data_IF_043694374364
#
_entry.id   IF_043694374364
#
_cell.length_a   1.000
_cell.length_b   1.000
_cell.length_c   1.000
_cell.angle_alpha   90.00
_cell.angle_beta   90.00
_cell.angle_gamma   90.00
#
_symmetry.space_group_name_H-M   'P 1'
#
loop_
_entity.id
_entity.type
_entity.pdbx_description
1 polymer ?
#
# COMPACT_ATOMS: atom_id res chain seq x y z
N UNK A 1 9.46 -3.13 -64.11
CA UNK A 1 9.79 -3.16 -62.79
C UNK A 1 9.51 -2.13 -62.10
N UNK A 2 8.76 -1.76 -60.95
CA UNK A 2 8.35 -0.94 -59.96
C UNK A 2 9.08 -1.04 -58.90
N UNK A 3 9.46 0.26 -58.85
CA UNK A 3 10.00 0.21 -57.09
C UNK A 3 10.21 1.67 -56.95
N UNK A 4 9.18 2.65 -56.33
CA UNK A 4 9.80 4.10 -56.50
C UNK A 4 10.21 4.35 -54.64
N UNK A 5 11.24 4.88 -54.57
CA UNK A 5 11.84 4.26 -53.27
C UNK A 5 11.84 6.14 -52.75
N UNK A 6 10.65 6.83 -52.62
CA UNK A 6 10.63 7.66 -51.49
C UNK A 6 9.03 7.16 -50.83
N UNK A 7 9.78 7.15 -49.75
CA UNK A 7 9.43 7.11 -48.25
C UNK A 7 10.07 6.32 -47.27
N UNK A 8 11.06 7.07 -46.40
CA UNK A 8 11.52 6.46 -45.33
C UNK A 8 11.75 7.41 -44.52
N UNK A 9 10.95 8.29 -44.54
CA UNK A 9 11.35 9.64 -43.39
C UNK A 9 10.04 9.66 -42.36
N UNK A 10 9.82 9.11 -41.32
CA UNK A 10 9.30 9.38 -39.99
C UNK A 10 8.38 7.82 -39.68
N UNK A 11 9.37 7.13 -39.22
CA UNK A 11 8.93 6.56 -37.63
C UNK A 11 10.31 6.38 -37.33
N UNK A 12 10.72 6.76 -36.41
CA UNK A 12 11.61 6.50 -35.07
C UNK A 12 11.90 8.29 -34.56
N UNK A 13 10.04 8.46 -33.68
CA UNK A 13 10.61 9.56 -32.02
C UNK A 13 9.40 9.58 -31.97
N UNK A 14 9.01 8.67 -30.74
CA UNK A 14 7.82 8.34 -30.26
C UNK A 14 7.69 7.35 -28.78
N UNK A 15 8.68 7.24 -28.51
CA UNK A 15 8.84 5.87 -27.50
C UNK A 15 9.79 6.44 -26.45
N UNK A 16 9.50 7.91 -25.55
CA UNK A 16 10.48 8.35 -24.69
C UNK A 16 9.33 9.09 -24.02
N UNK A 17 7.90 8.60 -23.26
CA UNK A 17 7.59 8.81 -22.58
C UNK A 17 7.83 8.35 -21.28
N UNK A 18 8.33 9.11 -20.32
CA UNK A 18 8.62 8.64 -18.92
C UNK A 18 6.92 8.79 -18.06
N UNK A 19 6.35 7.08 -18.13
CA UNK A 19 5.25 6.91 -17.45
C UNK A 19 5.55 7.49 -16.53
N UNK A 20 4.63 8.38 -16.17
CA UNK A 20 4.13 8.52 -14.98
C UNK A 20 3.48 7.78 -13.93
N UNK A 21 3.78 6.64 -13.11
CA UNK A 21 3.27 5.75 -12.37
C UNK A 21 2.73 6.27 -11.62
N UNK A 22 1.29 6.49 -12.06
CA UNK A 22 0.37 7.01 -11.15
C UNK A 22 -0.04 5.66 -9.93
N UNK A 23 0.49 5.67 -9.00
CA UNK A 23 -0.12 5.29 -7.66
C UNK A 23 -1.47 5.12 -8.07
N UNK A 24 -2.04 3.55 -8.12
CA UNK A 24 -3.47 4.23 -8.09
C UNK A 24 -4.04 3.86 -7.12
N UNK A 25 -4.82 5.25 -6.41
CA UNK A 25 -5.61 5.20 -5.17
C UNK A 25 -6.58 3.94 -5.08
N UNK A 26 -6.71 3.40 -4.34
CA UNK A 26 -7.60 2.14 -4.30
C UNK A 26 -8.89 2.13 -3.28
N UNK A 27 -10.30 2.59 -3.36
CA UNK A 27 -11.00 3.02 -2.49
C UNK A 27 -11.80 1.29 -2.25
N UNK A 28 -11.05 0.52 -0.97
CA UNK A 28 -11.76 -0.64 -0.55
C UNK A 28 -13.16 -0.09 0.59
N UNK A 29 -14.42 -0.69 0.02
CA UNK A 29 -15.63 -0.97 1.06
C UNK A 29 -15.17 -2.27 1.84
N UNK A 30 -15.75 -1.05 3.35
CA UNK A 30 -15.72 -2.15 4.84
C UNK A 30 -16.95 -2.18 5.06
N UNK A 31 -17.13 -2.99 5.38
CA UNK A 31 -18.26 -3.11 7.35
C UNK A 31 -17.86 -2.45 8.27
N UNK A 32 -19.01 -1.65 9.04
CA UNK A 32 -19.11 -1.07 10.11
C UNK A 32 -18.10 -1.78 11.04
N UNK A 33 -17.18 -0.98 11.74
CA UNK A 33 -16.36 -0.93 12.96
C UNK A 33 -16.32 -0.09 14.25
N UNK A 34 -15.96 -0.97 15.17
CA UNK A 34 -16.15 0.37 16.31
C UNK A 34 -14.81 0.20 16.46
N UNK A 35 -13.56 -0.01 16.12
CA UNK A 35 -12.32 -0.72 16.37
C UNK A 35 -11.40 -0.58 15.42
N UNK A 36 -10.29 -0.22 15.43
CA UNK A 36 -9.16 -0.06 14.51
C UNK A 36 -7.70 -0.52 15.37
N UNK A 37 -7.63 -1.64 14.20
CA UNK A 37 -6.00 -1.75 14.55
C UNK A 37 -5.26 -2.15 13.20
N UNK A 38 -4.23 -0.85 13.60
CA UNK A 38 -3.16 -0.74 12.54
C UNK A 38 -2.22 -1.69 12.32
N UNK A 39 -1.39 -2.32 12.21
CA UNK A 39 -0.22 -2.82 12.16
C UNK A 39 0.92 -2.30 11.74
N UNK A 40 2.34 -3.25 11.74
CA UNK A 40 3.67 -2.35 11.26
C UNK A 40 3.72 -1.69 9.63
N UNK A 41 4.59 -0.92 9.21
CA UNK A 41 4.59 -0.36 7.93
C UNK A 41 3.57 0.23 7.22
N UNK A 42 2.38 0.57 7.82
CA UNK A 42 1.12 1.09 7.77
C UNK A 42 1.18 2.43 8.03
N UNK A 43 1.44 3.23 7.06
CA UNK A 43 1.15 4.84 7.76
C UNK A 43 -0.05 5.44 7.05
N UNK A 44 -1.29 6.10 8.69
CA UNK A 44 -2.66 6.04 8.39
C UNK A 44 -3.14 7.79 8.52
N UNK A 45 -4.18 8.55 7.76
CA UNK A 45 -4.64 9.15 8.28
C UNK A 45 -5.95 8.80 8.48
N UNK A 46 -6.53 9.44 9.68
CA UNK A 46 -8.02 9.08 10.03
C UNK A 46 -8.78 10.07 9.91
N UNK A 47 -9.55 10.21 9.78
CA UNK A 47 -10.71 10.58 9.47
C UNK A 47 -12.31 11.09 9.88
N UNK A 48 -13.20 11.50 10.59
CA UNK A 48 -13.99 11.26 11.08
C UNK A 48 -15.02 11.92 9.57
N UNK A 49 -16.25 10.80 9.66
CA UNK A 49 -17.00 11.31 8.36
C UNK A 49 -17.99 10.46 8.45
N UNK A 50 -19.26 10.48 7.60
CA UNK A 50 -20.48 10.01 7.76
C UNK A 50 -20.57 8.32 7.48
N UNK A 51 -19.47 7.62 6.45
CA UNK A 51 -19.59 6.70 6.15
C UNK A 51 -17.87 5.81 6.28
N UNK A 52 -18.06 4.88 6.78
CA UNK A 52 -16.67 4.04 6.78
C UNK A 52 -16.15 3.93 5.31
N UNK A 53 -14.58 4.20 5.45
CA UNK A 53 -14.34 3.56 3.51
C UNK A 53 -12.78 3.32 4.42
N UNK A 54 -12.22 2.82 3.54
CA UNK A 54 -10.12 2.59 3.60
C UNK A 54 -9.83 2.95 2.46
N UNK A 55 -9.36 3.89 1.91
CA UNK A 55 -8.49 4.65 0.60
C UNK A 55 -7.11 4.27 1.03
N UNK A 56 -6.58 3.30 -0.26
CA UNK A 56 -4.79 3.48 0.01
C UNK A 56 -4.49 4.29 -1.08
N UNK A 57 -4.02 5.33 -0.23
CA UNK A 57 -3.09 5.82 -1.53
C UNK A 57 -1.81 6.07 -2.49
N UNK A 58 -0.88 5.09 -1.52
CA UNK A 58 0.45 4.54 -1.78
C UNK A 58 0.70 3.53 -1.53
N UNK A 59 1.06 2.81 -2.14
CA UNK A 59 1.58 1.49 -1.86
C UNK A 59 2.78 0.64 -2.67
N UNK A 60 4.14 0.68 -2.02
CA UNK A 60 5.69 0.01 -2.36
C UNK A 60 5.47 -1.40 -2.85
N UNK A 61 4.76 -1.99 -2.26
CA UNK A 61 4.67 -3.74 -2.27
C UNK A 61 3.22 -4.22 -2.88
N UNK A 62 3.52 -5.15 -3.95
CA UNK A 62 2.12 -6.18 -4.37
C UNK A 62 0.82 -5.56 -3.46
N UNK A 63 -0.54 -5.62 -3.79
CA UNK A 63 -1.50 -5.01 -3.30
C UNK A 63 -2.06 -6.50 -2.37
N UNK A 64 -1.09 -7.82 -2.96
CA UNK A 64 -2.15 -9.31 -2.50
C UNK A 64 -1.28 -9.50 -1.22
N UNK A 65 -0.28 -8.88 -0.60
CA UNK A 65 0.08 -8.83 0.15
C UNK A 65 0.01 -8.09 1.45
N UNK A 66 -1.40 -6.91 0.98
CA UNK A 66 -1.86 -6.36 1.87
C UNK A 66 -3.21 -6.67 2.34
N UNK A 67 -3.73 -7.04 3.61
CA UNK A 67 -5.14 -7.70 3.88
C UNK A 67 -6.09 -5.73 4.68
N UNK A 68 -6.78 -5.52 4.48
CA UNK A 68 -7.71 -4.99 4.83
C UNK A 68 -9.20 -5.56 4.91
N UNK A 69 -9.32 -6.21 6.01
CA UNK A 69 -10.52 -6.66 7.06
C UNK A 69 -11.31 -6.40 7.93
N UNK A 70 -12.27 -6.70 8.14
CA UNK A 70 -13.46 -6.30 9.13
C UNK A 70 -13.96 -7.67 9.43
N UNK A 71 -13.64 -7.79 10.98
CA UNK A 71 -14.27 -8.80 11.46
C UNK A 71 -14.64 -8.51 13.14
N UNK A 72 -15.56 -8.97 13.73
CA UNK A 72 -16.08 -8.74 14.74
C UNK A 72 -16.05 -7.13 15.29
N UNK A 73 -17.06 -6.29 14.11
CA UNK A 73 -16.19 -4.87 14.27
C UNK A 73 -15.17 -4.52 14.23
N UNK A 74 -14.35 -5.34 14.21
CA UNK A 74 -12.87 -4.47 13.78
C UNK A 74 -12.22 -4.52 12.82
N UNK A 75 -11.66 -3.34 12.52
CA UNK A 75 -10.86 -3.13 11.61
C UNK A 75 -9.47 -3.38 11.42
N UNK A 76 -8.74 -4.47 10.75
CA UNK A 76 -7.42 -5.02 10.32
C UNK A 76 -6.89 -4.78 9.19
N UNK A 77 -5.71 -3.89 9.91
CA UNK A 77 -5.19 -3.42 8.35
C UNK A 77 -3.65 -4.08 8.68
N UNK A 78 -2.76 -4.99 7.81
CA UNK A 78 -1.62 -5.54 7.85
C UNK A 78 -0.85 -6.14 6.73
N UNK A 79 0.19 -6.01 6.81
CA UNK A 79 0.73 -6.78 5.61
C UNK A 79 1.32 -8.53 6.10
N UNK A 80 1.41 -8.99 5.18
CA UNK A 80 1.83 -10.40 5.16
C UNK A 80 2.61 -10.28 6.01
N UNK A 81 3.03 -11.28 7.30
CA UNK A 81 4.53 -11.67 7.80
C UNK A 81 4.78 -10.27 8.36
N UNK A 82 4.01 -9.32 8.69
CA UNK A 82 3.76 -7.93 9.70
C UNK A 82 2.66 -7.51 10.44
N UNK A 83 1.87 -8.89 10.69
CA UNK A 83 0.91 -8.89 11.87
C UNK A 83 0.71 -8.44 12.88
N UNK A 84 2.01 -8.73 13.71
CA UNK A 84 2.32 -8.16 15.08
C UNK A 84 3.43 -7.36 15.45
N UNK A 85 4.77 -8.15 14.59
CA UNK A 85 6.03 -8.02 13.99
C UNK A 85 6.24 -8.38 12.76
N UNK A 86 7.24 -7.45 12.41
CA UNK A 86 8.02 -7.54 10.90
C UNK A 86 8.84 -8.91 10.71
N UNK A 87 8.70 -9.67 10.41
CA UNK A 87 9.23 -11.05 10.19
C UNK A 87 10.52 -10.84 9.34
N UNK A 88 11.46 -11.98 9.47
CA UNK A 88 13.12 -11.69 8.95
C UNK A 88 12.70 -12.89 7.76
N UNK A 89 13.38 -12.53 6.48
CA UNK A 89 14.24 -13.20 5.83
C UNK A 89 15.10 -13.33 5.45
N UNK A 90 15.72 -14.84 5.73
CA UNK A 90 17.03 -15.54 5.24
C UNK A 90 17.99 -15.30 3.82
N UNK A 91 18.15 -14.37 3.42
CA UNK A 91 19.33 -13.97 2.30
C UNK A 91 20.75 -15.05 2.88
N UNK A 92 20.65 -16.00 1.92
CA UNK A 92 22.20 -16.59 1.20
C UNK A 92 22.81 -15.68 0.45
N UNK A 93 23.83 -15.10 1.15
CA UNK A 93 25.37 -14.91 0.53
C UNK A 93 26.13 -15.76 0.40
N UNK A 94 27.04 -15.67 -0.76
CA UNK A 94 28.40 -16.73 -0.72
C UNK A 94 29.33 -17.22 0.21
N UNK A 95 29.26 -16.27 1.31
CA UNK A 95 30.00 -16.97 2.62
C UNK A 95 29.05 -16.72 3.83
N UNK A 96 27.92 -16.21 3.79
CA UNK A 96 27.04 -15.81 5.30
C UNK A 96 25.69 -15.66 5.22
N UNK A 97 25.29 -16.24 6.06
CA UNK A 97 23.75 -16.15 6.23
C UNK A 97 23.29 -15.11 7.01
N UNK A 98 22.42 -13.77 6.69
CA UNK A 98 22.18 -12.97 7.48
C UNK A 98 20.61 -12.93 6.81
N UNK A 99 19.61 -12.43 8.47
CA UNK A 99 18.39 -12.18 8.56
C UNK A 99 18.02 -10.61 8.40
N UNK A 100 17.49 -10.53 7.53
CA UNK A 100 16.92 -8.84 7.06
C UNK A 100 15.19 -8.71 7.42
N UNK A 101 14.70 -7.72 7.74
CA UNK A 101 13.51 -7.56 8.02
C UNK A 101 12.54 -7.63 6.66
N UNK A 102 11.56 -8.40 6.59
CA UNK A 102 10.82 -8.68 5.12
C UNK A 102 10.60 -7.17 5.10
N UNK A 103 10.27 -6.37 5.60
CA UNK A 103 9.76 -4.81 5.19
C UNK A 103 10.63 -3.74 5.85
N UNK A 104 10.99 -2.53 5.09
CA UNK A 104 11.54 -1.33 5.59
C UNK A 104 10.84 0.03 5.31
N UNK A 105 10.28 0.52 6.96
CA UNK A 105 9.23 2.11 6.80
C UNK A 105 8.49 1.97 6.09
N UNK A 106 7.63 2.85 5.68
CA UNK A 106 6.24 3.14 5.52
C UNK A 106 5.89 1.86 3.81
N UNK A 107 5.50 1.42 3.66
CA UNK A 107 5.06 0.39 2.73
C UNK A 107 3.81 1.10 2.23
N UNK A 108 2.74 0.67 3.27
CA UNK A 108 1.47 1.61 2.89
C UNK A 108 1.03 2.96 3.48
N UNK A 109 0.44 3.92 2.39
CA UNK A 109 0.05 4.85 2.80
C UNK A 109 -1.97 4.83 2.98
N UNK A 110 -2.67 5.02 3.82
CA UNK A 110 -3.93 4.65 3.40
C UNK A 110 -4.62 6.12 4.28
N UNK A 111 -5.95 6.09 3.91
CA UNK A 111 -6.97 7.20 4.69
C UNK A 111 -7.94 5.67 5.13
N UNK A 112 -8.15 5.79 6.44
CA UNK A 112 -9.40 5.25 6.92
C UNK A 112 -10.49 6.75 7.59
N UNK A 113 -11.64 6.36 7.14
CA UNK A 113 -12.74 7.26 7.55
C UNK A 113 -13.23 6.40 8.26
N UNK A 114 -13.93 6.93 9.41
CA UNK A 114 -14.75 6.34 10.57
C UNK A 114 -15.66 7.00 11.11
N UNK A 115 -16.95 6.25 11.07
CA UNK A 115 -18.11 6.79 12.03
C UNK A 115 -17.94 7.25 13.45
N UNK A 116 -17.54 6.08 13.97
CA UNK A 116 -17.31 6.07 15.23
C UNK A 116 -16.74 5.33 15.56
N UNK A 117 -15.08 5.39 16.27
CA UNK A 117 -14.32 4.24 16.67
C UNK A 117 -14.11 4.66 17.90
N UNK A 118 -14.20 3.25 18.89
CA UNK A 118 -13.95 4.02 20.78
C UNK A 118 -12.42 3.65 21.07
N UNK A 119 -11.65 2.56 19.94
CA UNK A 119 -10.00 2.47 20.07
C UNK A 119 -9.30 2.24 19.08
N UNK A 120 -8.32 2.55 19.10
CA UNK A 120 -7.00 2.49 18.04
C UNK A 120 -6.28 1.53 18.47
N UNK A 121 -5.50 0.72 17.97
CA UNK A 121 -4.73 -0.07 18.44
C UNK A 121 -3.58 -0.17 16.97
N UNK A 122 -2.53 0.85 17.64
CA UNK A 122 -1.28 1.56 15.99
C UNK A 122 -0.55 0.58 16.99
N UNK A 123 0.56 -0.27 15.85
CA UNK A 123 1.72 -0.71 15.71
C UNK A 123 2.76 -0.48 14.96
N UNK A 124 4.18 -0.24 15.30
CA UNK A 124 5.33 0.01 14.18
C UNK A 124 5.29 1.55 14.76
N UNK A 125 6.12 2.10 13.74
CA UNK A 125 7.08 4.16 13.71
C UNK A 125 6.55 4.48 12.98
N UNK A 126 5.33 3.97 12.05
CA UNK A 126 4.97 5.08 11.08
C UNK A 126 4.01 5.75 11.55
N UNK A 127 3.81 7.40 10.82
CA UNK A 127 3.08 8.68 11.20
C UNK A 127 1.68 8.10 11.40
N UNK A 128 1.22 8.32 12.34
CA UNK A 128 -0.38 8.72 12.83
C UNK A 128 -0.80 9.79 12.45
N UNK A 129 -2.00 9.89 11.53
CA UNK A 129 -2.57 11.29 11.70
C UNK A 129 -4.31 11.19 11.83
N UNK A 130 -4.20 12.03 13.22
CA UNK A 130 -5.98 12.28 12.96
C UNK A 130 -6.14 13.70 12.84
N UNK A 131 -7.08 13.55 12.09
CA UNK A 131 -8.06 14.98 11.01
C UNK A 131 -9.09 14.95 11.64
N UNK A 132 -9.77 15.98 12.08
CA UNK A 132 -11.14 16.60 12.84
C UNK A 132 -12.54 17.13 11.84
#
# INVERSE_FOLDING_TARGET
MKTNNIAFLGIMLVLLMPGIVKAQSRDIPVNSFDKIIINPHIQVTFREGDKESVVIEEMTEPFEKLHVEVKNKVLHMYLDGARVVTKTEKIKGENEKRKIPLYKGTVVKAVVTYKKANTFALRGEETMVFES
#
